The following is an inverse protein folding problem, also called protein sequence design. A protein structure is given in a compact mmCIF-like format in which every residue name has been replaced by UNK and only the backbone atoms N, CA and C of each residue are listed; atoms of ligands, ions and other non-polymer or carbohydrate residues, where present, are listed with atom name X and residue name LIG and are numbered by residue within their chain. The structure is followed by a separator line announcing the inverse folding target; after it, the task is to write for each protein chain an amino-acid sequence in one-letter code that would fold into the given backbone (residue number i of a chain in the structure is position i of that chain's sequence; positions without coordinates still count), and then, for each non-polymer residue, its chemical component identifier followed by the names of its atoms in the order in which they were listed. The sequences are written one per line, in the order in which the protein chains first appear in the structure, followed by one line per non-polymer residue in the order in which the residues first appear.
data_IF_269854156549
#
_entry.id   IF_269854156549
#
_cell.length_a   1.000
_cell.length_b   1.000
_cell.length_c   1.000
_cell.angle_alpha   90.00
_cell.angle_beta   90.00
_cell.angle_gamma   90.00
#
_symmetry.space_group_name_H-M   'P 1'
#
loop_
_entity.id
_entity.type
_entity.pdbx_description
1 polymer ?
#
# COMPACT_ATOMS: atom_id res chain seq x y z
N UNK A 1 16.18 17.43 -7.57
CA UNK A 1 16.03 17.96 -5.96
C UNK A 1 16.09 16.49 -5.48
N UNK A 2 16.31 16.56 -4.23
CA UNK A 2 16.71 15.98 -3.44
C UNK A 2 15.53 14.78 -2.84
N UNK A 3 14.42 14.99 -3.63
CA UNK A 3 13.20 14.35 -3.24
C UNK A 3 12.56 13.42 -4.82
N UNK A 4 13.93 12.79 -5.55
CA UNK A 4 13.43 12.66 -7.10
C UNK A 4 13.19 10.80 -6.49
N UNK A 5 11.78 10.79 -6.96
CA UNK A 5 11.59 9.21 -6.87
C UNK A 5 12.47 7.98 -7.04
N UNK A 6 13.48 8.12 -8.58
CA UNK A 6 14.43 7.37 -8.80
C UNK A 6 15.47 6.77 -7.71
N UNK A 7 15.71 7.15 -6.23
CA UNK A 7 16.76 6.41 -5.67
C UNK A 7 16.07 6.80 -4.24
N UNK A 8 15.18 7.16 -3.71
CA UNK A 8 14.72 6.92 -1.99
C UNK A 8 13.87 5.97 -2.10
N UNK A 9 13.14 5.52 -3.30
CA UNK A 9 11.48 4.58 -2.93
C UNK A 9 12.27 3.46 -2.90
N UNK A 10 13.26 2.83 -3.81
CA UNK A 10 13.78 1.81 -3.72
C UNK A 10 14.61 0.48 -2.64
N UNK A 11 15.09 1.81 -2.23
CA UNK A 11 15.88 1.25 -0.39
C UNK A 11 15.88 1.49 0.77
N UNK A 12 14.14 1.99 1.19
CA UNK A 12 13.92 2.35 2.06
C UNK A 12 12.35 1.06 2.44
N UNK A 13 12.65 0.18 2.67
CA UNK A 13 12.23 -0.99 3.07
C UNK A 13 11.31 -0.75 4.39
N UNK A 14 10.28 -1.21 4.35
CA UNK A 14 9.13 -1.18 5.78
C UNK A 14 10.19 -2.21 6.61
N UNK A 15 9.74 -2.19 8.24
CA UNK A 15 10.50 -2.56 9.11
C UNK A 15 9.56 -3.65 9.56
N UNK A 16 8.23 -3.56 8.78
CA UNK A 16 7.21 -4.44 9.43
C UNK A 16 6.83 -5.10 7.63
N UNK A 17 6.90 -6.62 7.77
CA UNK A 17 6.40 -7.60 6.69
C UNK A 17 5.07 -7.40 6.73
N UNK A 18 4.59 -8.03 6.00
CA UNK A 18 2.87 -7.49 4.68
C UNK A 18 2.03 -8.12 5.72
N UNK A 19 2.08 -8.92 6.88
CA UNK A 19 1.61 -9.73 6.96
C UNK A 19 1.25 -9.46 8.79
N UNK A 20 2.30 -8.28 8.98
CA UNK A 20 2.20 -8.14 10.74
C UNK A 20 1.09 -6.63 10.39
N UNK A 21 0.86 -6.04 9.85
CA UNK A 21 0.01 -5.32 9.33
C UNK A 21 -2.10 -6.02 9.27
N UNK A 22 -2.38 -5.52 9.96
CA UNK A 22 -3.71 -5.50 10.34
C UNK A 22 -4.56 -5.09 9.28
N UNK A 23 -5.40 -6.12 8.61
CA UNK A 23 -6.49 -5.51 7.23
C UNK A 23 -7.57 -4.57 8.10
N UNK A 24 -7.66 -3.35 7.05
CA UNK A 24 -8.08 -2.25 6.89
C UNK A 24 -8.98 -2.95 6.03
N UNK A 25 -10.49 -3.43 6.23
CA UNK A 25 -11.29 -4.11 5.11
C UNK A 25 -10.69 -5.18 4.63
N UNK A 26 -9.66 -4.25 3.83
CA UNK A 26 -8.68 -5.58 3.07
C UNK A 26 -7.53 -5.78 3.65
N UNK A 27 -6.77 -7.12 3.51
CA UNK A 27 -5.41 -7.17 3.60
C UNK A 27 -4.32 -6.55 2.93
N UNK A 28 -3.10 -5.93 3.09
CA UNK A 28 -1.77 -5.02 2.45
C UNK A 28 -1.85 -5.91 1.31
N UNK A 29 -1.73 -7.57 1.47
CA UNK A 29 -1.84 -8.59 0.13
C UNK A 29 -2.36 -8.00 -1.00
N UNK A 30 -3.92 -8.16 -0.10
CA UNK A 30 -5.09 -8.15 -1.10
C UNK A 30 -5.12 -6.98 -1.87
N UNK A 31 -4.80 -5.76 -0.99
CA UNK A 31 -4.94 -4.39 -1.75
C UNK A 31 -3.34 -4.68 -3.09
N UNK A 32 -2.28 -4.75 -3.04
CA UNK A 32 -1.55 -4.85 -3.79
C UNK A 32 -1.78 -6.03 -4.54
N UNK A 33 -2.71 -7.36 -4.80
CA UNK A 33 -3.14 -7.51 -5.85
C UNK A 33 -4.28 -7.06 -6.82
N UNK A 34 -5.04 -5.84 -5.61
CA UNK A 34 -5.59 -4.96 -6.87
C UNK A 34 -4.94 -4.10 -7.64
N UNK A 35 -3.86 -3.90 -7.57
CA UNK A 35 -3.12 -3.08 -8.27
C UNK A 35 -2.42 -3.29 -9.44
N UNK A 36 -2.66 -2.27 -10.78
CA UNK A 36 -2.61 -2.69 -12.42
C UNK A 36 -0.91 -3.63 -12.59
N UNK A 37 -0.77 -4.13 -13.27
CA UNK A 37 0.26 -4.88 -13.40
C UNK A 37 1.55 -3.54 -14.19
N UNK A 38 1.22 -2.67 -14.44
CA UNK A 38 2.26 -1.34 -14.85
C UNK A 38 2.60 -0.57 -13.64
N UNK A 39 1.32 -0.58 -12.57
CA UNK A 39 1.90 -0.07 -11.21
C UNK A 39 2.88 -0.22 -10.59
N UNK A 40 2.79 -2.13 -10.50
CA UNK A 40 3.32 -2.91 -10.12
C UNK A 40 4.46 -2.90 -10.77
N UNK A 41 4.51 -2.77 -12.00
CA UNK A 41 6.02 -3.16 -12.66
C UNK A 41 6.71 -1.83 -12.23
N UNK A 42 6.54 -0.79 -12.44
CA UNK A 42 6.77 1.07 -11.87
C UNK A 42 7.74 0.77 -10.51
N UNK A 43 7.16 0.05 -9.75
CA UNK A 43 7.62 0.49 -8.39
C UNK A 43 8.57 -1.51 -8.45
N UNK A 44 8.96 -2.18 -9.28
CA UNK A 44 9.37 -3.18 -9.22
C UNK A 44 9.01 -4.41 -8.74
N UNK A 45 7.36 -4.47 -8.58
CA UNK A 45 6.50 -5.56 -8.06
C UNK A 45 6.26 -6.63 -9.44
N UNK A 46 6.69 -7.58 -9.08
CA UNK A 46 5.48 -8.78 -10.03
C UNK A 46 4.59 -9.19 -9.21
N UNK A 47 3.21 -9.36 -9.69
CA UNK A 47 2.19 -9.96 -9.11
C UNK A 47 2.12 -11.59 -8.78
N UNK A 48 2.63 -12.52 -9.17
CA UNK A 48 3.25 -13.72 -8.93
C UNK A 48 4.64 -13.88 -7.98
N UNK A 49 5.65 -13.17 -7.51
CA UNK A 49 6.09 -11.92 -6.50
C UNK A 49 5.61 -11.64 -5.30
N UNK A 50 4.32 -11.57 -5.19
CA UNK A 50 4.39 -10.74 -4.08
C UNK A 50 3.68 -11.90 -3.15
N UNK A 51 3.87 -11.96 -1.98
CA UNK A 51 3.59 -12.73 -0.38
C UNK A 51 3.51 -11.81 0.58
N UNK A 52 3.02 -12.38 1.58
CA UNK A 52 2.98 -11.99 2.99
C UNK A 52 3.49 -11.47 3.58
N UNK A 53 4.83 -12.46 3.56
CA UNK A 53 6.25 -12.40 4.33
C UNK A 53 7.58 -11.39 3.22
N UNK A 54 7.09 -10.88 2.38
CA UNK A 54 7.91 -9.72 1.83
C UNK A 54 8.27 -8.47 2.83
N UNK A 55 9.02 -7.80 2.41
CA UNK A 55 9.30 -6.05 2.96
C UNK A 55 9.34 -5.53 1.74
N UNK A 56 8.10 -4.77 1.78
CA UNK A 56 7.90 -3.46 0.59
C UNK A 56 8.53 -2.03 0.77
N UNK A 57 8.86 -1.69 -0.07
CA UNK A 57 8.71 -0.38 0.35
C UNK A 57 8.27 0.53 1.23
N UNK A 58 8.10 1.51 1.97
CA UNK A 58 7.63 2.31 2.82
C UNK A 58 6.45 3.10 1.93
N UNK A 59 7.12 3.74 1.24
CA UNK A 59 6.04 4.41 0.26
C UNK A 59 5.25 4.00 -0.27
N UNK A 60 5.23 2.54 -0.62
CA UNK A 60 3.79 1.49 -0.93
C UNK A 60 3.01 1.69 0.56
N UNK A 61 3.58 1.28 1.37
CA UNK A 61 2.74 1.25 2.62
C UNK A 61 1.97 2.61 3.20
N UNK A 62 2.36 3.30 2.74
CA UNK A 62 1.91 4.83 2.94
C UNK A 62 0.38 5.08 1.86
N UNK A 63 0.79 4.89 0.46
CA UNK A 63 -0.30 4.84 -0.26
C UNK A 63 -1.49 3.77 0.31
N UNK A 64 -0.70 2.32 0.75
CA UNK A 64 -2.16 1.37 1.59
C UNK A 64 -3.10 1.83 2.59
N UNK A 65 -1.97 2.58 3.12
CA UNK A 65 -3.43 3.68 4.58
C UNK A 65 -3.74 4.92 3.70
N UNK A 66 -3.05 5.49 2.93
CA UNK A 66 -3.80 6.76 2.91
C UNK A 66 -5.41 6.03 1.71
N UNK A 67 -5.09 5.33 1.08
CA UNK A 67 -6.26 4.66 0.51
C UNK A 67 -7.34 4.06 1.44
N UNK A 68 -6.78 3.09 2.52
CA UNK A 68 -7.93 2.25 3.26
C UNK A 68 -8.63 3.91 4.21
N UNK A 69 -7.78 4.52 4.48
CA UNK A 69 -8.42 5.73 5.29
C UNK A 69 -9.48 6.52 4.74
N UNK A 70 -8.97 6.86 3.63
CA UNK A 70 -10.06 7.64 2.23
C UNK A 70 -11.48 6.80 2.13
N UNK A 71 -11.33 4.67 2.33
CA UNK A 71 -12.54 4.37 2.22
C UNK A 71 -12.98 4.12 3.43
N UNK A 72 -12.86 4.51 4.65
CA UNK A 72 -13.23 4.57 6.07
C UNK A 72 -14.05 5.75 6.10
N UNK A 73 -13.53 7.25 5.37
CA UNK A 73 -14.10 8.48 5.62
C UNK A 73 -15.17 8.12 4.54
N UNK A 74 -15.48 7.26 3.35
CA UNK A 74 -16.04 7.33 2.52
C UNK A 74 -17.47 6.85 3.32
N UNK A 75 -17.22 5.07 3.93
CA UNK A 75 -18.34 4.95 4.90
C UNK A 75 -18.59 5.39 5.53
N UNK A 76 -17.86 6.17 6.51
CA UNK A 76 -18.57 7.15 7.31
C UNK A 76 -19.79 8.19 7.07
N UNK A 77 -19.39 8.76 5.91
CA UNK A 77 -20.09 9.41 5.24
C UNK A 77 -21.96 8.66 4.62
N UNK A 78 -21.48 7.47 4.66
CA UNK A 78 -22.54 6.56 3.94
C UNK A 78 -23.63 6.34 4.97
N UNK A 79 -22.77 5.99 6.56
CA UNK A 79 -23.26 6.24 8.12
C UNK A 79 -24.25 7.30 8.16
N UNK A 80 -23.73 8.44 7.35
CA UNK A 80 -24.44 9.75 8.11
C UNK A 80 -23.23 10.33 8.92
N UNK A 81 -22.75 9.82 8.97
CA UNK A 81 -21.36 10.74 9.29
C UNK A 81 -20.99 11.77 8.88
N UNK A 82 -21.21 13.50 9.26
CA UNK A 82 -20.68 14.14 8.56
C UNK A 82 -20.14 15.55 10.18
N UNK A 83 -18.90 15.45 9.07
CA UNK A 83 -17.84 16.55 10.14
C UNK A 83 -18.50 18.28 9.86
#
# INVERSE_FOLDING_TARGET
MPYSDDNTAAQMLANIASIEIPPIDLTYLQWLQQQSDDWLAARGLERHALHERQFLPRVILGEYYRDRFLYLVERARDVGFCD
#
